data_IF_927793348929
#
_entry.id   IF_927793348929
#
_cell.length_a   1.000
_cell.length_b   1.000
_cell.length_c   1.000
_cell.angle_alpha   90.00
_cell.angle_beta   90.00
_cell.angle_gamma   90.00
#
_symmetry.space_group_name_H-M   'P 1'
#
loop_
_entity.id
_entity.type
_entity.pdbx_description
1 polymer ?
#
# COMPACT_ATOMS: atom_id res chain seq x y z
N UNK A 1 -21.22 27.29 -0.52
CA UNK A 1 -21.06 28.23 -0.03
C UNK A 1 -21.87 29.44 0.77
N UNK A 2 -22.65 30.01 0.06
CA UNK A 2 -23.91 30.72 1.09
C UNK A 2 -24.98 29.40 1.45
N UNK A 3 -25.05 28.16 1.51
CA UNK A 3 -25.78 26.78 1.97
C UNK A 3 -25.14 27.03 3.07
N UNK A 4 -23.30 26.81 3.50
CA UNK A 4 -22.83 26.38 4.30
C UNK A 4 -21.70 27.18 5.43
N UNK A 5 -22.26 28.47 5.04
CA UNK A 5 -21.87 29.44 5.48
C UNK A 5 -19.82 29.12 5.87
N UNK A 6 -19.56 28.84 5.07
CA UNK A 6 -17.96 28.42 5.14
C UNK A 6 -17.23 29.64 4.20
N UNK A 7 -15.74 29.68 4.42
CA UNK A 7 -14.84 30.19 3.24
C UNK A 7 -14.61 29.59 2.45
N UNK A 8 -14.26 29.79 1.19
CA UNK A 8 -13.81 28.93 0.10
C UNK A 8 -12.47 28.49 0.25
N UNK A 9 -12.41 27.15 0.18
CA UNK A 9 -11.17 26.10 0.28
C UNK A 9 -9.64 26.94 -0.75
N UNK A 10 -8.40 27.37 -0.50
CA UNK A 10 -7.77 27.50 -1.18
C UNK A 10 -7.75 26.95 -2.71
N UNK A 11 -8.01 25.61 -2.70
CA UNK A 11 -8.29 24.78 -3.73
C UNK A 11 -9.20 23.92 -3.49
N UNK A 12 -10.21 23.62 -4.82
CA UNK A 12 -11.13 22.68 -4.82
C UNK A 12 -10.76 21.84 -6.02
N UNK A 13 -10.11 20.31 -5.94
CA UNK A 13 -9.88 19.36 -6.48
C UNK A 13 -11.40 18.65 -7.25
N UNK A 14 -11.51 18.80 -8.41
CA UNK A 14 -12.89 18.01 -9.52
C UNK A 14 -11.82 16.93 -10.36
N UNK A 15 -12.69 16.10 -10.84
CA UNK A 15 -12.69 15.44 -11.56
C UNK A 15 -12.49 15.96 -13.25
N UNK A 16 -11.56 15.37 -13.86
CA UNK A 16 -11.67 15.90 -15.44
C UNK A 16 -13.05 15.83 -16.38
N UNK A 17 -14.02 14.75 -15.53
CA UNK A 17 -15.43 14.43 -16.42
C UNK A 17 -15.72 12.99 -15.74
N UNK A 18 -16.75 12.90 -15.48
CA UNK A 18 -17.89 11.99 -15.18
C UNK A 18 -17.68 10.35 -15.60
N UNK A 19 -17.12 9.86 -15.27
CA UNK A 19 -17.07 8.52 -15.64
C UNK A 19 -18.05 7.36 -15.52
N UNK A 20 -18.73 7.49 -14.53
CA UNK A 20 -19.99 6.81 -14.26
C UNK A 20 -20.84 6.86 -15.34
N UNK A 21 -21.76 6.26 -15.54
CA UNK A 21 -22.96 5.92 -16.48
C UNK A 21 -24.56 6.80 -16.42
N UNK A 22 -24.82 6.92 -15.31
CA UNK A 22 -25.24 8.19 -15.43
C UNK A 22 -24.93 9.28 -15.33
N UNK A 23 -23.97 9.74 -15.07
CA UNK A 23 -23.05 11.43 -14.86
C UNK A 23 -23.71 11.82 -13.91
N UNK A 24 -24.34 11.71 -12.79
CA UNK A 24 -24.26 12.47 -11.62
C UNK A 24 -23.41 12.78 -11.14
N UNK A 25 -23.15 14.36 -10.71
CA UNK A 25 -22.24 15.19 -10.01
C UNK A 25 -22.75 14.17 -8.76
N UNK A 26 -21.36 14.83 -7.93
CA UNK A 26 -21.83 14.44 -5.85
C UNK A 26 -21.75 15.91 -6.11
N UNK A 27 -22.66 16.46 -4.56
CA UNK A 27 -22.83 17.75 -4.28
C UNK A 27 -21.30 18.29 -4.20
N UNK A 28 -21.45 19.74 -4.51
CA UNK A 28 -20.12 20.86 -4.56
C UNK A 28 -20.00 20.97 -2.79
N UNK A 29 -21.09 21.21 -2.27
CA UNK A 29 -21.08 20.88 -0.81
C UNK A 29 -19.94 19.83 -0.26
N UNK A 30 -20.20 19.12 0.07
CA UNK A 30 -19.34 17.62 0.21
C UNK A 30 -18.37 17.71 -0.06
N UNK A 31 -17.77 18.40 -1.27
CA UNK A 31 -16.32 18.65 -1.59
C UNK A 31 -15.58 19.91 -0.96
N UNK A 32 -16.31 20.78 -0.83
CA UNK A 32 -15.92 22.29 0.21
C UNK A 32 -15.85 21.49 1.27
N UNK A 33 -16.28 20.73 2.09
CA UNK A 33 -16.49 20.34 3.20
C UNK A 33 -15.15 19.37 3.81
N UNK A 34 -14.93 18.68 2.26
CA UNK A 34 -13.74 17.63 2.15
C UNK A 34 -12.45 18.43 1.81
N UNK A 35 -12.20 19.27 0.96
CA UNK A 35 -11.13 20.10 1.32
C UNK A 35 -11.01 21.10 2.31
N UNK A 36 -12.11 20.95 2.90
CA UNK A 36 -12.02 22.15 4.49
C UNK A 36 -10.74 20.60 5.31
N UNK A 37 -10.64 19.72 5.36
CA UNK A 37 -10.33 18.64 5.88
C UNK A 37 -9.27 17.76 5.65
N UNK A 38 -8.62 18.61 4.19
CA UNK A 38 -7.50 17.90 3.27
C UNK A 38 -8.13 16.21 2.93
N UNK A 39 -8.91 16.14 3.04
CA UNK A 39 -9.69 14.51 2.62
C UNK A 39 -10.00 14.47 1.24
N UNK A 40 -9.36 12.96 0.92
CA UNK A 40 -9.25 12.77 -0.97
C UNK A 40 -10.45 11.70 -0.70
N UNK A 41 -11.38 11.83 -2.10
CA UNK A 41 -12.47 11.14 -2.46
C UNK A 41 -11.84 9.64 -3.02
N UNK A 42 -12.51 9.04 -3.19
CA UNK A 42 -12.48 7.73 -4.03
C UNK A 42 -13.69 7.19 -4.67
N UNK A 43 -13.36 6.73 -5.90
CA UNK A 43 -14.32 6.78 -6.85
C UNK A 43 -15.59 6.24 -7.08
N UNK A 44 -15.95 5.68 -5.86
CA UNK A 44 -17.33 5.95 -5.33
C UNK A 44 -17.86 6.88 -4.23
N UNK A 45 -17.51 7.87 -3.99
CA UNK A 45 -17.35 8.28 -3.03
C UNK A 45 -17.49 8.82 -1.81
N UNK A 46 -16.45 7.46 -1.23
CA UNK A 46 -16.09 7.32 0.30
C UNK A 46 -14.67 7.79 0.43
N UNK A 47 -14.05 7.73 1.45
CA UNK A 47 -12.63 8.22 1.75
C UNK A 47 -11.79 7.13 2.80
N UNK A 48 -11.08 6.71 2.09
CA UNK A 48 -10.51 5.54 2.02
C UNK A 48 -8.59 5.81 3.04
N UNK A 49 -8.92 4.77 4.07
CA UNK A 49 -6.74 4.61 3.91
C UNK A 49 -6.40 3.34 3.88
N UNK A 50 -5.64 3.70 3.06
CA UNK A 50 -5.17 2.62 2.71
C UNK A 50 -3.66 1.62 3.52
N UNK A 51 -3.70 0.17 3.97
CA UNK A 51 -2.44 -0.25 4.94
C UNK A 51 -2.34 -1.29 4.83
N UNK A 52 -0.90 -1.77 5.15
CA UNK A 52 -0.64 -3.23 4.83
C UNK A 52 -1.17 -4.25 6.14
N UNK A 53 -1.86 -5.42 5.61
CA UNK A 53 -2.17 -6.25 6.50
C UNK A 53 -1.28 -6.73 7.66
N UNK A 54 -1.53 -7.40 8.82
CA UNK A 54 -0.70 -7.89 9.89
C UNK A 54 -1.44 -8.83 10.38
N UNK A 55 -1.35 -10.11 10.93
CA UNK A 55 -1.99 -10.43 11.39
C UNK A 55 -1.37 -10.51 12.64
N UNK A 56 -2.49 -10.75 13.88
CA UNK A 56 -2.54 -10.51 15.39
C UNK A 56 -3.62 -11.05 16.15
N UNK A 57 -2.96 -12.30 17.16
CA UNK A 57 -3.97 -12.71 17.65
C UNK A 57 -4.01 -12.61 19.46
N UNK A 58 -2.84 -11.88 19.89
CA UNK A 58 -2.81 -11.47 20.52
C UNK A 58 -1.92 -10.28 21.25
N UNK A 59 -2.23 -9.50 22.07
CA UNK A 59 -1.94 -8.15 22.92
C UNK A 59 -1.63 -7.88 24.12
N UNK A 60 -1.01 -6.87 24.64
CA UNK A 60 -0.95 -6.19 25.82
C UNK A 60 -1.81 -5.10 25.60
N UNK A 61 -2.39 -4.65 26.81
CA UNK A 61 -2.69 -3.19 27.08
C UNK A 61 -1.39 -1.81 26.21
N UNK A 62 -0.65 -2.21 27.22
CA UNK A 62 0.52 -1.30 26.93
C UNK A 62 1.25 -1.22 25.02
N UNK A 63 1.07 -2.58 24.10
CA UNK A 63 1.77 -1.89 23.14
C UNK A 63 0.92 -1.19 22.05
N UNK A 64 -0.93 -1.67 22.48
CA UNK A 64 -1.16 -0.44 21.54
C UNK A 64 -1.76 0.77 22.21
N UNK A 65 -1.05 0.75 23.45
CA UNK A 65 -1.79 2.16 24.01
C UNK A 65 -2.85 2.80 24.62
N UNK A 66 -3.71 1.60 24.62
CA UNK A 66 -4.99 1.82 25.80
C UNK A 66 -4.68 1.57 27.25
N UNK A 67 -6.09 2.04 28.03
CA UNK A 67 -5.65 2.08 29.08
C UNK A 67 -7.03 0.61 29.03
N UNK A 68 -6.34 -0.38 30.38
CA UNK A 68 -7.08 -1.77 31.09
C UNK A 68 -8.33 -0.94 31.27
N UNK A 69 -8.31 0.29 31.65
CA UNK A 69 -10.49 0.65 32.17
C UNK A 69 -10.85 0.72 30.54
N UNK A 70 -10.05 1.49 29.39
CA UNK A 70 -11.17 1.31 28.29
C UNK A 70 -11.62 0.12 27.44
N UNK A 71 -10.31 -0.87 27.76
CA UNK A 71 -10.42 -2.47 27.00
C UNK A 71 -11.16 -3.20 28.23
N UNK A 72 -11.31 -2.90 29.14
CA UNK A 72 -12.58 -3.51 30.07
C UNK A 72 -13.94 -2.82 29.42
N UNK A 73 -14.32 -1.81 28.85
CA UNK A 73 -15.26 -1.35 28.27
C UNK A 73 -15.57 -2.11 27.50
N UNK A 74 -14.88 -2.58 26.27
CA UNK A 74 -14.91 -3.09 25.11
C UNK A 74 -15.07 -4.36 25.58
N UNK A 75 -15.64 -4.86 26.67
CA UNK A 75 -15.30 -6.48 26.87
C UNK A 75 -14.54 -7.49 26.90
N UNK A 76 -12.87 -6.95 27.39
CA UNK A 76 -11.69 -7.71 27.72
C UNK A 76 -12.24 -7.39 29.25
N UNK A 77 -12.58 -9.02 29.83
CA UNK A 77 -12.46 -8.87 31.14
C UNK A 77 -11.27 -10.06 32.05
N UNK A 78 -10.81 -10.89 31.09
CA UNK A 78 -9.80 -11.71 31.94
C UNK A 78 -8.62 -12.12 30.35
N UNK A 79 -6.95 -12.30 31.58
CA UNK A 79 -5.84 -12.60 30.59
C UNK A 79 -6.47 -14.06 29.32
N UNK A 80 -5.04 -14.30 28.78
CA UNK A 80 -4.93 -15.86 28.65
C UNK A 80 -5.08 -17.01 29.15
N UNK A 81 -4.92 -16.70 30.66
CA UNK A 81 -4.71 -17.66 31.63
C UNK A 81 -6.23 -17.40 32.47
N UNK A 82 -6.98 -16.75 31.95
CA UNK A 82 -8.25 -16.34 33.11
C UNK A 82 -8.39 -15.42 33.85
N UNK A 83 -7.08 -14.70 34.59
CA UNK A 83 -7.03 -13.68 35.66
C UNK A 83 -7.74 -12.75 35.05
N UNK A 84 -8.24 -11.68 36.22
CA UNK A 84 -8.90 -10.84 35.70
C UNK A 84 -7.72 -9.74 35.44
N UNK A 85 -8.27 -8.85 34.04
CA UNK A 85 -7.21 -7.94 33.51
C UNK A 85 -7.26 -6.53 34.71
N UNK A 86 -6.04 -6.58 35.20
CA UNK A 86 -6.08 -5.70 35.89
C UNK A 86 -4.44 -4.79 36.16
N UNK A 87 -3.92 -5.19 35.19
CA UNK A 87 -2.00 -4.50 34.56
C UNK A 87 -2.31 -4.70 32.88
N UNK A 88 -1.55 -3.28 32.84
CA UNK A 88 -1.04 -3.08 31.20
C UNK A 88 -0.07 -4.08 30.58
N UNK A 89 0.51 -5.24 31.22
CA UNK A 89 1.16 -6.24 31.09
C UNK A 89 0.66 -7.27 30.47
N UNK A 90 -0.54 -7.46 31.11
CA UNK A 90 -1.08 -8.77 30.87
C UNK A 90 -1.25 -9.18 29.19
N UNK A 91 -1.31 -10.15 29.13
CA UNK A 91 -1.84 -10.43 27.41
C UNK A 91 -2.92 -11.27 27.69
N UNK A 92 -3.50 -10.37 26.33
CA UNK A 92 -5.38 -10.64 26.26
C UNK A 92 -5.52 -11.15 24.83
N UNK A 93 -6.26 -12.19 24.63
CA UNK A 93 -6.81 -13.19 23.34
C UNK A 93 -7.56 -11.59 22.60
N UNK A 94 -7.10 -10.94 21.09
CA UNK A 94 -7.68 -10.44 20.54
C UNK A 94 -9.26 -11.34 19.70
N UNK A 95 -10.12 -10.55 20.01
CA UNK A 95 -11.51 -10.74 19.36
C UNK A 95 -11.47 -10.48 17.80
N UNK A 96 -12.18 -11.59 17.08
CA UNK A 96 -12.06 -12.31 15.86
C UNK A 96 -12.09 -10.33 14.95
N UNK A 97 -13.33 -9.38 15.33
CA UNK A 97 -13.18 -8.11 14.74
C UNK A 97 -12.42 -7.15 15.17
N UNK A 98 -11.74 -7.11 16.21
CA UNK A 98 -11.17 -6.06 17.08
C UNK A 98 -10.29 -5.67 16.28
N UNK A 99 -9.76 -4.28 15.67
CA UNK A 99 -8.66 -4.23 15.05
C UNK A 99 -7.50 -3.29 15.73
N UNK A 100 -6.16 -3.13 15.77
CA UNK A 100 -5.09 -2.41 16.01
C UNK A 100 -4.17 -1.42 14.65
N UNK A 101 -5.34 -0.34 14.83
CA UNK A 101 -4.66 0.48 13.52
C UNK A 101 -3.19 1.81 13.93
N UNK A 102 -2.60 1.96 12.50
CA UNK A 102 -1.34 2.56 12.82
C UNK A 102 -2.23 4.46 13.04
N UNK A 103 -1.09 4.97 14.01
CA UNK A 103 -1.17 6.50 14.37
C UNK A 103 -1.87 7.20 13.58
N UNK A 104 -1.13 7.04 12.40
CA UNK A 104 -1.39 7.58 10.72
C UNK A 104 -2.68 7.49 10.41
N UNK A 105 -3.63 6.54 10.12
CA UNK A 105 -4.34 6.18 10.07
C UNK A 105 -5.50 6.33 11.24
N UNK A 106 -5.24 6.63 12.45
CA UNK A 106 -6.39 7.18 13.53
C UNK A 106 -6.25 8.82 13.25
N UNK A 107 -5.72 9.60 12.86
CA UNK A 107 -4.96 10.89 12.72
C UNK A 107 -5.99 11.48 11.40
N UNK A 108 -6.20 10.37 10.59
CA UNK A 108 -6.71 10.23 9.13
C UNK A 108 -8.17 10.62 9.41
N UNK A 109 -8.65 9.26 10.28
CA UNK A 109 -10.38 8.77 10.62
C UNK A 109 -10.81 9.42 11.20
N UNK A 110 -9.71 10.59 12.41
CA UNK A 110 -10.24 11.73 12.91
C UNK A 110 -10.40 12.72 12.22
N UNK A 111 -10.20 13.20 11.38
CA UNK A 111 -10.84 14.47 10.11
C UNK A 111 -11.92 13.66 9.34
N UNK A 112 -11.78 12.17 9.24
CA UNK A 112 -12.73 12.15 8.61
C UNK A 112 -14.63 11.96 9.51
N UNK A 113 -13.93 11.78 10.81
CA UNK A 113 -15.22 11.96 11.48
C UNK A 113 -15.65 13.28 11.66
N UNK A 114 -14.82 14.51 11.89
CA UNK A 114 -14.85 15.73 11.60
C UNK A 114 -15.48 16.39 10.72
N UNK A 115 -15.25 15.96 9.32
CA UNK A 115 -16.35 15.85 8.08
C UNK A 115 -17.96 14.97 8.41
N UNK A 116 -17.65 13.99 8.36
CA UNK A 116 -19.01 13.36 8.94
C UNK A 116 -20.21 14.59 9.43
N UNK A 117 -19.52 14.46 10.91
CA UNK A 117 -19.96 15.66 11.71
C UNK A 117 -20.56 17.04 10.78
N UNK A 118 -20.25 17.48 10.68
CA UNK A 118 -20.40 18.75 9.91
C UNK A 118 -21.02 18.99 8.74
N UNK A 119 -20.85 17.92 7.83
CA UNK A 119 -21.68 17.10 6.62
C UNK A 119 -23.29 16.57 7.74
N UNK A 120 -23.42 16.48 8.84
CA UNK A 120 -24.78 15.75 9.11
C UNK A 120 -25.31 17.09 9.58
N UNK A 121 -24.89 18.30 10.38
CA UNK A 121 -25.16 19.24 10.86
C UNK A 121 -25.70 20.40 9.64
N UNK A 122 -25.00 20.29 8.67
CA UNK A 122 -24.69 21.41 7.51
C UNK A 122 -25.47 21.27 6.54
N UNK A 123 -25.75 19.92 6.46
CA UNK A 123 -26.38 19.43 4.91
C UNK A 123 -27.80 18.83 5.18
N UNK A 124 -27.50 17.96 6.37
CA UNK A 124 -28.97 17.34 6.56
C UNK A 124 -29.58 17.87 7.65
N UNK A 125 -28.96 18.76 8.72
CA UNK A 125 -29.74 19.59 9.34
C UNK A 125 -29.62 18.69 11.24
N UNK A 126 -29.17 17.31 11.30
CA UNK A 126 -29.25 16.59 12.33
C UNK A 126 -27.90 17.08 13.27
N UNK A 127 -27.91 16.30 14.21
CA UNK A 127 -26.71 15.96 14.98
C UNK A 127 -25.65 15.80 14.91
N UNK A 128 -24.52 16.44 15.32
CA UNK A 128 -23.11 15.34 15.03
C UNK A 128 -23.13 13.95 16.17
N UNK A 129 -22.42 13.06 14.96
CA UNK A 129 -22.70 11.78 15.35
C UNK A 129 -21.35 11.10 16.42
N UNK A 130 -20.14 11.71 15.90
CA UNK A 130 -19.06 11.08 16.27
C UNK A 130 -18.42 12.03 17.66
N UNK A 131 -18.45 13.15 17.06
CA UNK A 131 -17.94 14.25 18.34
C UNK A 131 -16.88 14.04 18.82
N UNK A 132 -15.52 13.51 18.36
CA UNK A 132 -13.97 12.84 18.66
C UNK A 132 -13.37 14.23 18.63
N UNK A 133 -12.70 13.96 19.45
CA UNK A 133 -11.81 15.45 19.76
C UNK A 133 -10.04 14.73 19.76
N UNK A 134 -9.93 13.56 19.59
CA UNK A 134 -8.80 13.05 19.64
C UNK A 134 -8.65 11.48 19.23
N UNK A 135 -7.81 10.85 18.65
CA UNK A 135 -7.66 9.75 18.39
C UNK A 135 -8.06 8.95 19.36
N UNK A 136 -7.49 9.03 20.93
CA UNK A 136 -8.51 8.09 21.69
C UNK A 136 -10.04 7.78 21.41
N UNK A 137 -10.73 8.80 21.61
CA UNK A 137 -12.07 9.09 21.11
C UNK A 137 -12.41 7.61 20.16
N UNK A 138 -11.31 7.45 19.19
CA UNK A 138 -11.73 6.64 18.27
C UNK A 138 -11.89 4.89 18.87
N UNK A 139 -11.09 4.64 19.89
CA UNK A 139 -11.09 3.18 20.54
C UNK A 139 -12.55 3.25 20.84
N UNK A 140 -13.63 1.98 19.82
CA UNK A 140 -14.72 1.49 20.40
C UNK A 140 -15.61 1.65 18.68
N UNK A 141 -14.84 2.62 18.20
CA UNK A 141 -15.44 2.69 16.88
C UNK A 141 -15.97 2.05 15.76
N UNK A 142 -16.51 1.53 15.11
CA UNK A 142 -16.41 1.16 13.84
C UNK A 142 -16.21 1.11 12.47
N UNK A 143 -14.81 0.44 12.27
CA UNK A 143 -14.75 0.51 10.88
C UNK A 143 -15.56 0.00 9.47
N UNK A 144 -15.26 0.08 8.23
CA UNK A 144 -15.97 -1.01 7.31
C UNK A 144 -13.93 -0.67 6.48
N UNK A 145 -13.57 -2.25 7.00
CA UNK A 145 -12.42 -2.99 6.01
C UNK A 145 -13.00 -3.36 4.60
N UNK A 146 -12.11 -2.52 3.73
CA UNK A 146 -12.69 -3.45 2.43
C UNK A 146 -11.12 -3.35 1.46
N UNK A 147 -10.78 -4.76 1.01
CA UNK A 147 -9.83 -5.33 0.04
C UNK A 147 -9.57 -5.25 -1.25
N UNK A 148 -9.01 -4.39 -2.00
CA UNK A 148 -9.10 -4.53 -3.22
C UNK A 148 -9.33 -5.92 -3.89
N UNK A 149 -9.92 -6.24 -5.63
CA UNK A 149 -10.64 -6.56 -6.15
C UNK A 149 -11.86 -7.01 -5.58
N UNK A 150 -12.39 -7.10 -4.41
CA UNK A 150 -13.64 -7.35 -3.57
C UNK A 150 -14.74 -5.98 -3.46
N UNK A 151 -15.73 -6.58 -3.05
CA UNK A 151 -16.96 -5.55 -3.17
C UNK A 151 -17.95 -5.96 -1.57
N UNK A 152 -17.26 -6.58 -0.70
CA UNK A 152 -17.70 -7.58 0.31
C UNK A 152 -17.05 -5.93 1.21
N UNK A 153 -17.30 -5.59 2.13
CA UNK A 153 -16.54 -4.83 3.46
C UNK A 153 -16.88 -5.53 4.61
N UNK A 154 -15.73 -6.09 5.72
CA UNK A 154 -15.99 -5.94 6.84
C UNK A 154 -15.81 -4.92 7.79
N UNK A 155 -16.90 -5.47 8.82
CA UNK A 155 -16.81 -3.80 10.11
C UNK A 155 -15.73 -4.88 10.89
N UNK A 156 -15.35 -4.26 11.50
CA UNK A 156 -14.37 -4.24 12.53
C UNK A 156 -14.58 -2.89 13.61
N UNK A 157 -13.99 -3.23 14.76
CA UNK A 157 -13.89 -2.22 15.88
C UNK A 157 -12.61 -1.87 16.07
N UNK A 158 -12.06 -0.78 16.42
CA UNK A 158 -10.86 -0.13 16.67
C UNK A 158 -10.74 -0.23 18.26
N UNK A 159 -9.07 -1.26 18.45
CA UNK A 159 -9.68 -1.25 19.97
C UNK A 159 -8.23 -0.37 20.62
N UNK A 160 -7.15 0.23 19.56
CA UNK A 160 -5.90 0.69 19.68
C UNK A 160 -5.11 0.93 18.89
N UNK A 161 -3.68 1.63 19.29
CA UNK A 161 -3.06 2.26 17.83
C UNK A 161 -1.35 1.81 17.91
N UNK A 162 -1.29 1.83 16.98
CA UNK A 162 0.49 1.39 17.18
C UNK A 162 1.17 2.19 16.45
N UNK A 163 2.41 2.54 16.45
CA UNK A 163 3.64 3.12 15.81
C UNK A 163 3.77 2.63 14.48
N UNK A 164 3.69 1.47 14.24
CA UNK A 164 4.11 0.76 13.22
C UNK A 164 3.00 1.26 12.06
N UNK A 165 2.92 1.08 10.71
CA UNK A 165 2.47 1.94 9.54
C UNK A 165 1.41 0.34 8.41
N UNK A 166 0.94 -0.44 9.76
CA UNK A 166 0.46 -1.91 9.16
C UNK A 166 -1.26 -1.83 10.10
N UNK A 167 -2.05 -2.53 9.39
CA UNK A 167 -3.26 -2.97 10.06
C UNK A 167 -2.78 -4.33 10.78
N UNK A 168 -3.20 -4.17 12.12
CA UNK A 168 -3.00 -5.29 12.93
C UNK A 168 -4.25 -5.69 13.11
N UNK A 169 -4.87 -6.87 12.97
CA UNK A 169 -6.22 -7.56 12.79
C UNK A 169 -6.25 -9.48 12.82
N UNK A 170 -7.06 -10.05 13.82
CA UNK A 170 -7.53 -11.03 13.68
C UNK A 170 -7.21 -11.98 11.97
N UNK A 171 -6.22 -13.13 11.72
CA UNK A 171 -6.37 -13.64 10.55
C UNK A 171 -7.74 -14.47 10.39
N UNK A 172 -8.17 -14.41 10.79
CA UNK A 172 -9.66 -14.52 10.44
C UNK A 172 -10.89 -13.32 9.86
N UNK A 173 -10.37 -12.11 10.30
CA UNK A 173 -10.38 -10.60 9.95
C UNK A 173 -10.04 -10.41 8.98
N UNK A 174 -9.10 -10.92 8.71
CA UNK A 174 -8.20 -10.62 7.21
C UNK A 174 -8.69 -11.32 6.25
N UNK A 175 -8.65 -12.99 6.21
CA UNK A 175 -9.17 -13.59 5.59
C UNK A 175 -10.87 -13.71 5.00
N UNK A 176 -11.56 -13.32 5.95
CA UNK A 176 -12.88 -13.07 5.85
C UNK A 176 -13.19 -11.64 4.37
N UNK A 177 -12.14 -11.08 4.50
CA UNK A 177 -12.06 -9.86 3.30
C UNK A 177 -11.34 -10.62 1.70
N UNK A 178 -11.24 -11.48 2.14
CA UNK A 178 -10.21 -12.64 0.97
C UNK A 178 -9.15 -12.25 0.65
N UNK A 179 -8.61 -11.99 2.12
CA UNK A 179 -6.42 -11.31 1.78
C UNK A 179 -5.48 -12.60 2.27
N UNK A 180 -4.82 -12.41 2.17
CA UNK A 180 -4.03 -12.84 2.93
C UNK A 180 -2.52 -12.02 3.61
N UNK A 181 -1.70 -12.48 4.60
CA UNK A 181 -0.96 -11.57 5.16
C UNK A 181 0.36 -11.84 4.36
N UNK A 182 0.52 -11.56 2.89
CA UNK A 182 2.00 -11.75 2.59
C UNK A 182 1.97 -10.87 1.71
N UNK A 183 1.91 -9.60 2.46
CA UNK A 183 2.10 -7.90 1.83
C UNK A 183 0.24 -7.56 1.19
N UNK A 184 -0.02 -8.10 1.16
CA UNK A 184 -1.48 -7.26 0.68
C UNK A 184 -2.15 -6.46 1.03
N UNK A 185 -2.81 -5.16 0.63
CA UNK A 185 -3.37 -4.23 1.56
C UNK A 185 -4.57 -3.86 1.44
N UNK A 186 -5.39 -3.65 2.49
CA UNK A 186 -6.66 -3.18 2.87
C UNK A 186 -6.77 -1.44 3.11
N UNK A 187 -8.19 -1.34 2.51
CA UNK A 187 -8.80 0.16 2.94
C UNK A 187 -9.78 0.04 4.23
N UNK A 188 -9.33 0.88 4.75
CA UNK A 188 -10.52 1.07 6.07
C UNK A 188 -10.86 2.37 6.17
N UNK A 189 -12.63 2.21 6.50
CA UNK A 189 -13.24 3.48 6.31
C UNK A 189 -13.68 3.95 7.60
N UNK A 190 -14.17 5.13 8.56
CA UNK A 190 -15.14 4.89 9.00
C UNK A 190 -16.40 4.66 8.85
N UNK A 191 -16.99 3.42 9.56
CA UNK A 191 -18.46 2.61 9.19
C UNK A 191 -19.43 3.92 8.54
N UNK A 192 -20.18 4.88 9.09
CA UNK A 192 -21.00 6.13 8.81
C UNK A 192 -20.41 6.41 7.24
N UNK A 193 -19.06 6.44 6.56
CA UNK A 193 -18.78 7.34 5.65
C UNK A 193 -19.51 6.66 4.22
N UNK A 194 -19.46 5.24 4.20
CA UNK A 194 -19.66 4.59 2.87
C UNK A 194 -21.30 4.44 2.97
N UNK A 195 -22.31 4.46 4.63
CA UNK A 195 -23.21 4.49 4.44
C UNK A 195 -24.01 6.06 3.83
N UNK A 196 -23.07 7.43 4.39
CA UNK A 196 -23.53 8.53 3.85
C UNK A 196 -23.28 8.89 2.26
N UNK A 197 -22.31 8.39 2.11
CA UNK A 197 -21.32 9.02 0.73
C UNK A 197 -20.81 8.14 -0.34
N UNK A 198 -21.87 6.82 -0.05
CA UNK A 198 -21.12 5.94 -1.23
C UNK A 198 -22.44 5.84 -1.80
N UNK A 199 -22.32 6.07 -3.29
CA UNK A 199 -23.61 5.89 -3.98
C UNK A 199 -23.32 5.34 -5.63
N UNK A 200 -24.09 4.08 -5.68
CA UNK A 200 -23.97 3.23 -7.02
C UNK A 200 -24.17 3.86 -8.29
N UNK A 201 -24.28 5.29 -8.17
CA UNK A 201 -24.92 6.34 -9.45
C UNK A 201 -23.11 7.06 -9.54
N UNK A 202 -21.99 6.59 -8.62
CA UNK A 202 -20.78 7.37 -8.84
C UNK A 202 -19.91 6.39 -9.43
N UNK A 203 -20.32 5.20 -9.63
CA UNK A 203 -19.60 3.70 -9.78
C UNK A 203 -19.19 4.10 -11.28
N UNK A 204 -18.12 3.67 -12.02
CA UNK A 204 -17.66 3.55 -13.41
C UNK A 204 -18.55 2.24 -14.14
N UNK A 205 -18.94 3.05 -15.59
CA UNK A 205 -19.55 2.23 -16.10
C UNK A 205 -19.12 1.11 -16.91
N UNK A 206 -17.47 0.72 -16.48
CA UNK A 206 -16.25 -0.27 -17.38
C UNK A 206 -16.63 -1.54 -16.94
N UNK A 207 -16.06 -2.80 -17.12
CA UNK A 207 -16.22 -3.68 -16.63
C UNK A 207 -15.15 -3.57 -15.57
N UNK A 208 -15.42 -4.47 -14.21
CA UNK A 208 -14.41 -4.34 -13.09
C UNK A 208 -14.78 -2.70 -12.93
N UNK A 209 -15.37 -1.55 -13.06
CA UNK A 209 -15.58 -0.43 -12.32
C UNK A 209 -16.18 -0.42 -11.26
N UNK A 210 -17.03 -1.46 -10.88
CA UNK A 210 -17.91 -2.25 -9.34
C UNK A 210 -17.08 -2.48 -8.39
N UNK A 211 -16.06 -3.14 -8.60
CA UNK A 211 -14.70 -3.97 -7.84
C UNK A 211 -14.03 -2.87 -6.85
N UNK A 212 -13.52 -3.09 -5.90
CA UNK A 212 -13.34 -1.80 -4.96
C UNK A 212 -14.01 -0.89 -4.46
N UNK A 213 -15.73 -1.61 -4.62
CA UNK A 213 -16.68 -0.56 -3.56
C UNK A 213 -17.62 -1.43 -2.64
N UNK A 214 -17.78 -0.46 -0.92
CA UNK A 214 -18.27 -1.80 -0.23
C UNK A 214 -20.11 -2.00 -0.75
N UNK A 215 -20.17 -2.63 -1.59
CA UNK A 215 -21.69 -3.19 -2.22
C UNK A 215 -22.65 -4.01 -1.25
N UNK A 216 -21.51 -5.11 -0.39
CA UNK A 216 -22.50 -5.44 1.05
C UNK A 216 -21.23 -5.58 2.29
N UNK A 217 -21.79 -5.50 2.97
CA UNK A 217 -21.55 -5.57 4.36
C UNK A 217 -21.55 -6.53 5.31
N UNK A 218 -20.39 -7.31 5.54
CA UNK A 218 -20.32 -8.45 6.44
C UNK A 218 -20.17 -8.14 7.92
N UNK A 219 -21.06 -8.10 8.71
CA UNK A 219 -21.41 -7.53 9.84
C UNK A 219 -21.10 -8.24 11.15
N UNK A 220 -20.60 -9.49 10.89
CA UNK A 220 -20.47 -10.81 11.39
C UNK A 220 -19.58 -11.66 10.90
N UNK A 221 -18.87 -12.04 11.38
CA UNK A 221 -17.52 -12.99 10.66
C UNK A 221 -18.10 -13.99 11.37
N UNK A 222 -18.17 -15.10 10.70
CA UNK A 222 -18.19 -16.66 10.80
C UNK A 222 -16.86 -17.35 10.81
N UNK A 223 -16.17 -17.98 11.40
CA UNK A 223 -14.73 -18.14 11.12
C UNK A 223 -14.83 -19.41 10.08
N UNK A 224 -15.82 -20.30 10.02
CA UNK A 224 -16.03 -21.84 9.01
C UNK A 224 -16.41 -20.92 7.72
N UNK A 225 -16.75 -19.67 7.20
CA UNK A 225 -16.98 -19.15 5.96
C UNK A 225 -15.36 -18.24 5.76
N UNK A 226 -14.67 -18.18 6.25
CA UNK A 226 -13.41 -17.35 5.49
C UNK A 226 -12.41 -18.56 4.89
N UNK A 227 -11.50 -18.17 3.97
CA UNK A 227 -10.53 -18.82 3.44
C UNK A 227 -9.95 -19.85 4.24
N UNK A 228 -9.56 -20.30 3.83
CA UNK A 228 -8.64 -21.93 4.27
C UNK A 228 -7.08 -21.02 4.55
N UNK A 229 -6.44 -20.35 4.40
CA UNK A 229 -5.10 -19.63 4.91
C UNK A 229 -5.36 -19.64 6.15
N UNK A 230 -6.29 -19.19 6.93
CA UNK A 230 -6.86 -18.89 8.30
C UNK A 230 -6.73 -19.99 9.09
N UNK A 231 -7.33 -21.29 8.15
CA UNK A 231 -7.69 -22.86 9.03
C UNK A 231 -6.22 -23.19 9.23
N UNK A 232 -5.19 -23.08 8.21
CA UNK A 232 -3.96 -23.40 8.46
C UNK A 232 -3.04 -22.91 9.78
N UNK A 233 -3.51 -21.64 10.27
CA UNK A 233 -2.91 -21.29 11.49
C UNK A 233 -2.87 -22.43 12.66
N UNK A 234 -1.50 -22.54 13.21
CA UNK A 234 -1.24 -23.61 14.48
C UNK A 234 -1.72 -22.68 15.84
N UNK A 235 -2.18 -23.31 16.65
CA UNK A 235 -3.19 -23.01 17.74
C UNK A 235 -2.24 -23.42 19.02
N UNK A 236 -0.87 -23.58 19.05
CA UNK A 236 -0.15 -24.42 19.70
C UNK A 236 0.33 -23.55 20.98
N UNK A 237 0.45 -23.21 22.10
CA UNK A 237 1.42 -22.54 22.40
C UNK A 237 2.78 -22.81 22.80
N UNK A 238 3.60 -23.94 22.65
CA UNK A 238 4.08 -24.64 22.54
C UNK A 238 4.71 -25.85 21.69
N UNK A 239 5.84 -25.86 20.65
CA UNK A 239 5.65 -26.62 19.44
C UNK A 239 6.31 -28.44 20.18
N UNK A 240 5.59 -29.07 20.03
CA UNK A 240 6.15 -30.36 20.84
C UNK A 240 7.02 -30.88 20.04
N UNK A 241 7.82 -32.16 20.85
CA UNK A 241 9.29 -33.00 20.81
C UNK A 241 8.76 -33.78 19.46
N UNK A 242 7.42 -34.16 19.46
CA UNK A 242 7.38 -35.49 17.87
C UNK A 242 7.77 -34.35 16.83
N UNK A 243 7.32 -33.05 16.42
CA UNK A 243 7.42 -32.04 15.64
C UNK A 243 9.02 -31.94 15.34
N UNK A 244 9.82 -31.93 16.05
CA UNK A 244 11.32 -31.39 16.03
C UNK A 244 12.01 -33.00 15.53
N UNK A 245 11.55 -34.13 16.06
CA UNK A 245 12.02 -35.51 15.46
C UNK A 245 11.44 -35.87 14.22
N UNK A 246 10.14 -35.44 13.87
CA UNK A 246 9.75 -35.88 12.51
C UNK A 246 10.33 -34.89 11.65
N UNK A 247 10.49 -33.31 11.87
CA UNK A 247 11.78 -32.70 11.05
C UNK A 247 12.99 -33.21 10.80
N UNK A 248 13.30 -33.70 11.74
CA UNK A 248 15.02 -34.69 11.60
C UNK A 248 14.92 -35.30 11.00
N UNK A 249 13.84 -35.96 10.70
CA UNK A 249 13.31 -37.20 9.85
C UNK A 249 13.01 -36.70 8.03
N UNK A 250 12.92 -35.37 7.74
CA UNK A 250 12.42 -34.90 7.30
C UNK A 250 10.61 -35.47 6.15
N UNK A 251 10.08 -35.62 7.71
CA UNK A 251 8.39 -36.12 7.41
C UNK A 251 7.40 -35.34 6.62
N UNK A 252 6.41 -35.33 6.54
CA UNK A 252 5.49 -34.47 5.39
C UNK A 252 4.49 -33.92 6.64
N UNK A 253 4.17 -32.74 6.87
CA UNK A 253 3.58 -32.17 8.05
C UNK A 253 2.20 -32.56 8.13
N UNK A 254 1.49 -33.19 7.10
CA UNK A 254 0.06 -34.20 7.35
C UNK A 254 0.31 -35.56 8.42
N UNK A 255 1.19 -35.84 8.87
CA UNK A 255 1.49 -36.78 9.87
C UNK A 255 1.40 -36.21 11.02
N UNK A 256 1.46 -34.73 11.38
CA UNK A 256 1.19 -34.36 12.23
C UNK A 256 -0.26 -33.64 12.88
N UNK A 257 -0.57 -33.77 11.66
CA UNK A 257 -2.09 -33.30 11.73
C UNK A 257 -2.95 -33.23 12.86
N UNK A 258 -2.89 -34.66 13.55
CA UNK A 258 -3.62 -35.05 14.97
C UNK A 258 -2.28 -34.16 16.39
N UNK A 259 -1.24 -33.68 16.00
CA UNK A 259 -0.59 -33.48 16.81
C UNK A 259 -0.81 -31.52 17.11
N UNK A 260 -0.93 -30.93 15.83
CA UNK A 260 -0.41 -29.81 16.18
C UNK A 260 -2.21 -29.35 15.25
N UNK A 261 -2.74 -28.92 16.18
CA UNK A 261 -3.99 -28.64 15.88
C UNK A 261 -4.10 -26.87 15.38
N UNK A 262 -4.33 -27.10 14.46
CA UNK A 262 -4.76 -26.00 13.32
C UNK A 262 -6.18 -25.13 13.81
N UNK A 263 -6.66 -23.44 13.87
CA UNK A 263 -7.96 -23.25 13.80
C UNK A 263 -8.79 -24.00 12.60
N UNK A 264 -8.64 -24.16 11.23
CA UNK A 264 -9.87 -25.19 10.98
C UNK A 264 -9.67 -26.79 11.55
N UNK A 265 -8.99 -27.23 11.99
CA UNK A 265 -9.24 -28.61 12.81
C UNK A 265 -10.07 -28.36 14.23
N UNK A 266 -9.85 -27.19 15.31
CA UNK A 266 -10.63 -26.89 15.67
C UNK A 266 -12.43 -26.41 15.69
N UNK A 267 -12.36 -25.80 14.92
CA UNK A 267 -13.90 -25.45 13.55
C UNK A 267 -14.24 -26.48 13.55
N UNK A 268 -13.70 -27.81 13.04
CA UNK A 268 -14.73 -28.69 12.66
C UNK A 268 -14.94 -29.45 13.72
N UNK A 269 -13.74 -29.82 14.84
CA UNK A 269 -14.43 -30.47 15.94
C UNK A 269 -15.93 -29.40 16.93
N UNK A 270 -15.55 -28.57 16.55
CA UNK A 270 -16.69 -27.64 17.49
C UNK A 270 -16.48 -27.18 18.95
N UNK A 271 -15.05 -27.01 18.62
CA UNK A 271 -14.54 -26.49 19.99
C UNK A 271 -14.26 -24.99 20.08
N UNK A 272 -13.87 -24.32 21.17
CA UNK A 272 -13.87 -23.12 21.18
C UNK A 272 -12.07 -22.65 20.64
N UNK A 273 -12.16 -21.75 20.00
CA UNK A 273 -11.55 -21.57 19.19
C UNK A 273 -10.14 -20.36 20.38
N UNK A 274 -9.50 -21.48 21.20
CA UNK A 274 -8.56 -20.83 21.68
C UNK A 274 -7.16 -20.89 20.88
N UNK A 275 -6.59 -19.69 20.37
CA UNK A 275 -5.30 -19.99 19.72
C UNK A 275 -4.40 -19.77 21.23
N UNK A 276 -3.03 -20.56 20.80
CA UNK A 276 -1.55 -20.08 21.83
C UNK A 276 -0.62 -19.93 21.03
N UNK A 277 0.23 -18.82 21.49
CA UNK A 277 1.32 -18.54 20.61
C UNK A 277 2.48 -18.86 20.92
N UNK A 278 4.16 -19.05 20.45
CA UNK A 278 4.78 -19.73 20.95
C UNK A 278 6.19 -18.83 21.49
N UNK A 279 6.17 -17.66 21.05
CA UNK A 279 7.18 -16.47 21.19
C UNK A 279 6.42 -15.27 21.20
N UNK A 280 6.83 -15.03 22.88
CA UNK A 280 6.27 -13.57 23.40
C UNK A 280 7.27 -12.40 22.59
N UNK A 281 6.32 -11.55 22.46
CA UNK A 281 7.03 -10.18 21.62
C UNK A 281 6.99 -9.08 22.51
N UNK A 282 7.65 -8.22 23.02
CA UNK A 282 7.23 -7.11 23.91
C UNK A 282 6.67 -6.09 23.45
N UNK A 283 6.80 -5.64 21.99
CA UNK A 283 6.73 -4.74 21.20
C UNK A 283 6.36 -5.23 20.17
N UNK A 284 5.04 -4.67 18.94
CA UNK A 284 4.58 -4.82 17.63
C UNK A 284 4.97 -3.82 16.77
N UNK A 285 5.72 -2.62 17.53
CA UNK A 285 6.84 -1.92 16.22
C UNK A 285 8.11 -2.51 16.29
N UNK A 286 8.59 -2.70 15.04
CA UNK A 286 9.79 -2.64 14.55
C UNK A 286 10.46 -1.41 14.09
N UNK A 287 11.62 -0.92 14.58
CA UNK A 287 12.32 0.17 14.01
C UNK A 287 13.81 -0.38 13.08
N UNK A 288 13.55 0.38 12.07
CA UNK A 288 13.30 1.54 11.85
C UNK A 288 12.03 1.12 10.99
N UNK A 289 10.65 1.97 11.10
CA UNK A 289 9.99 2.23 10.86
C UNK A 289 8.78 1.74 9.74
N UNK A 290 9.78 2.68 8.62
CA UNK A 290 9.67 2.80 7.12
C UNK A 290 11.08 2.37 6.76
N UNK A 291 10.89 1.44 5.66
CA UNK A 291 11.98 0.72 4.69
C UNK A 291 12.95 1.56 4.10
N UNK A 292 13.97 1.20 4.08
CA UNK A 292 15.03 2.79 3.46
C UNK A 292 14.57 2.72 1.39
N UNK A 293 14.27 1.70 1.18
CA UNK A 293 13.55 1.76 0.26
C UNK A 293 12.56 3.17 -0.15
N UNK A 294 11.71 3.61 1.31
CA UNK A 294 10.66 4.22 0.59
C UNK A 294 11.70 5.92 1.01
N UNK A 295 12.59 6.02 1.54
CA UNK A 295 13.48 6.85 1.80
C UNK A 295 14.21 7.34 0.75
N UNK A 296 15.14 6.46 -0.11
CA UNK A 296 15.65 6.91 -1.16
C UNK A 296 14.40 6.94 -2.39
N UNK A 297 14.87 8.56 -2.60
CA UNK A 297 14.75 8.99 -3.74
C UNK A 297 14.64 8.99 -5.03
N UNK A 298 15.92 8.68 -5.56
CA UNK A 298 16.10 8.25 -7.29
C UNK A 298 16.58 6.31 -6.81
N UNK A 299 15.99 6.24 -7.81
CA UNK A 299 16.06 4.47 -8.27
C UNK A 299 17.88 4.25 -8.29
N UNK A 300 18.58 4.97 -8.95
CA UNK A 300 20.05 4.84 -9.04
C UNK A 300 20.29 4.07 -7.32
N UNK A 301 19.79 5.55 -6.11
CA UNK A 301 20.52 5.21 -4.98
C UNK A 301 19.86 3.75 -4.93
N UNK A 302 18.40 3.50 -5.02
CA UNK A 302 18.02 1.93 -4.36
C UNK A 302 18.65 1.08 -5.12
N UNK A 303 18.93 0.80 -6.31
CA UNK A 303 20.24 -0.36 -6.66
C UNK A 303 21.42 0.19 -6.20
N UNK A 304 21.75 1.30 -5.91
CA UNK A 304 23.42 1.19 -5.27
C UNK A 304 22.99 0.70 -3.80
N UNK A 305 22.07 0.63 -3.09
CA UNK A 305 21.61 0.66 -1.53
C UNK A 305 21.48 -1.24 -1.83
N UNK A 306 20.76 -1.80 -2.62
CA UNK A 306 20.48 -3.20 -2.85
C UNK A 306 21.90 -3.79 -3.15
N UNK A 307 23.02 -3.18 -4.13
CA UNK A 307 24.47 -3.97 -3.87
C UNK A 307 25.19 -3.91 -2.83
N UNK A 308 25.14 -2.52 -2.60
CA UNK A 308 26.29 -2.58 -1.21
C UNK A 308 25.48 -3.58 0.40
N UNK A 309 23.98 -3.77 0.44
CA UNK A 309 23.55 -4.87 1.07
C UNK A 309 24.31 -6.13 0.59
N UNK A 310 24.06 -6.33 -0.87
CA UNK A 310 24.55 -7.51 -1.39
C UNK A 310 26.49 -7.64 -0.98
N UNK A 311 26.99 -6.93 -1.01
CA UNK A 311 28.22 -6.76 -0.53
C UNK A 311 28.46 -7.57 0.64
N UNK A 312 27.30 -6.49 1.59
CA UNK A 312 27.75 -7.00 3.20
C UNK A 312 27.21 -8.24 3.23
N UNK A 313 26.33 -9.10 2.52
CA UNK A 313 25.62 -10.68 3.08
C UNK A 313 26.35 -11.87 2.53
N UNK A 314 26.88 -12.75 3.39
CA UNK A 314 27.81 -13.76 2.99
C UNK A 314 26.88 -14.74 2.62
N UNK A 315 25.53 -14.59 2.66
CA UNK A 315 24.80 -16.02 2.01
C UNK A 315 24.09 -15.29 0.53
N UNK A 316 24.74 -13.96 0.12
CA UNK A 316 24.45 -13.41 -1.11
C UNK A 316 25.28 -13.18 -2.07
N UNK A 317 25.35 -13.81 -3.58
CA UNK A 317 26.78 -13.69 -4.33
C UNK A 317 26.50 -12.59 -5.62
N UNK A 318 27.06 -11.22 -4.81
CA UNK A 318 27.13 -9.99 -5.47
C UNK A 318 26.80 -9.90 -6.97
N UNK A 319 27.99 -10.59 -7.48
CA UNK A 319 28.33 -11.04 -9.17
C UNK A 319 26.82 -11.59 -9.50
N UNK A 320 25.98 -12.47 -9.11
CA UNK A 320 24.84 -13.07 -9.49
C UNK A 320 24.13 -12.16 -9.11
N UNK A 321 23.84 -11.16 -8.65
CA UNK A 321 22.68 -10.21 -8.45
C UNK A 321 22.91 -9.39 -9.53
N UNK A 322 24.07 -8.52 -9.60
CA UNK A 322 24.27 -7.47 -10.47
C UNK A 322 24.24 -8.10 -12.00
N UNK A 323 24.66 -9.16 -12.29
CA UNK A 323 23.89 -9.78 -13.46
C UNK A 323 22.61 -10.16 -13.51
N UNK A 324 21.94 -11.05 -12.81
CA UNK A 324 20.25 -10.99 -12.99
C UNK A 324 19.68 -9.40 -12.88
N UNK A 325 20.01 -8.53 -12.46
CA UNK A 325 19.03 -7.12 -12.57
C UNK A 325 19.89 -6.60 -13.91
N UNK A 326 20.95 -6.60 -14.54
CA UNK A 326 21.15 -6.18 -15.66
C UNK A 326 20.79 -7.39 -16.73
N UNK A 327 20.49 -8.37 -16.17
CA UNK A 327 19.92 -8.93 -17.71
C UNK A 327 18.36 -9.22 -17.75
N UNK A 328 17.33 -8.56 -16.17
CA UNK A 328 16.28 -8.95 -16.37
C UNK A 328 15.71 -7.48 -16.57
N UNK A 329 15.79 -6.79 -15.81
CA UNK A 329 15.72 -5.15 -16.11
C UNK A 329 15.86 -3.88 -16.65
N UNK A 330 17.36 -4.03 -16.35
CA UNK A 330 18.37 -2.75 -16.73
C UNK A 330 18.09 -2.58 -18.08
N UNK A 331 19.47 -3.88 -19.10
CA UNK A 331 19.65 -3.88 -20.15
C UNK A 331 17.83 -3.62 -21.00
N UNK A 332 16.63 -4.61 -20.64
CA UNK A 332 15.96 -4.97 -21.30
C UNK A 332 14.93 -3.29 -21.09
N UNK A 333 14.86 -2.20 -20.37
CA UNK A 333 14.58 -1.35 -19.85
C UNK A 333 15.60 0.20 -20.81
N UNK A 334 16.58 -0.09 -21.04
CA UNK A 334 17.56 0.89 -21.42
C UNK A 334 17.37 0.51 -23.26
N UNK A 335 17.33 -0.76 -23.54
CA UNK A 335 16.99 -1.29 -24.79
C UNK A 335 15.27 -1.04 -25.66
N UNK A 336 14.33 -1.29 -24.36
CA UNK A 336 13.24 -0.65 -24.66
C UNK A 336 12.97 1.04 -24.92
N UNK A 337 13.94 1.64 -23.93
CA UNK A 337 12.87 3.15 -24.14
C UNK A 337 14.16 3.64 -25.38
N UNK A 338 15.29 2.96 -25.56
CA UNK A 338 15.55 3.15 -27.09
C UNK A 338 14.82 2.91 -28.30
N UNK A 339 14.75 1.97 -28.14
CA UNK A 339 13.47 1.15 -29.22
C UNK A 339 12.02 2.03 -29.14
N UNK A 340 11.31 2.82 -28.02
CA UNK A 340 10.61 3.25 -28.05
C UNK A 340 10.89 4.91 -28.73
N UNK A 341 11.83 5.26 -28.19
CA UNK A 341 12.40 7.19 -28.57
C UNK A 341 12.46 6.94 -30.09
N UNK A 342 13.15 5.59 -30.97
CA UNK A 342 12.96 6.08 -32.03
C UNK A 342 11.64 5.69 -33.11
N UNK A 343 10.87 4.94 -32.25
CA UNK A 343 9.84 4.71 -32.99
C UNK A 343 8.32 5.56 -32.71
N UNK A 344 8.84 6.75 -31.43
CA UNK A 344 7.63 7.35 -31.22
C UNK A 344 6.63 8.32 -31.92
N UNK A 345 5.58 8.37 -31.21
CA UNK A 345 5.00 9.52 -32.14
C UNK A 345 5.02 10.80 -30.99
N UNK A 346 4.12 12.09 -32.26
CA UNK A 346 4.72 13.25 -31.27
C UNK A 346 3.43 13.57 -30.92
N UNK A 347 3.43 14.76 -29.83
CA UNK A 347 1.90 15.40 -29.43
C UNK A 347 1.68 16.54 -29.11
N UNK A 348 0.63 16.90 -29.76
CA UNK A 348 0.90 18.65 -29.59
C UNK A 348 0.81 19.18 -27.92
N UNK A 349 1.33 19.61 -27.41
CA UNK A 349 0.94 20.36 -25.87
C UNK A 349 -0.17 20.83 -25.66
N UNK A 350 -0.80 21.83 -26.82
CA UNK A 350 -2.03 22.25 -26.79
C UNK A 350 -3.41 21.32 -26.87
N UNK A 351 -3.36 21.05 -28.17
CA UNK A 351 -4.74 19.94 -28.15
C UNK A 351 -4.26 18.17 -28.14
N UNK A 352 -3.42 18.08 -27.58
CA UNK A 352 -3.11 16.40 -27.23
C UNK A 352 -3.27 15.90 -28.85
N UNK A 353 -3.28 16.25 -29.69
CA UNK A 353 -3.02 15.57 -31.09
C UNK A 353 -2.08 14.73 -31.27
N UNK A 354 -1.89 13.62 -32.10
CA UNK A 354 -0.78 12.74 -32.23
C UNK A 354 -0.89 12.78 -33.60
N UNK A 355 0.85 12.72 -34.02
CA UNK A 355 1.29 12.53 -35.19
C UNK A 355 2.66 11.38 -35.20
N UNK A 356 2.38 10.53 -36.03
CA UNK A 356 3.45 9.37 -36.36
C UNK A 356 4.59 10.44 -36.83
N UNK A 357 4.59 11.73 -37.45
CA UNK A 357 5.79 12.32 -38.10
C UNK A 357 6.06 13.66 -37.82
N UNK A 358 6.86 14.48 -37.44
CA UNK A 358 6.60 15.93 -37.23
C UNK A 358 6.17 16.53 -38.80
N UNK A 359 5.06 17.52 -38.76
CA UNK A 359 4.51 17.54 -39.66
C UNK A 359 5.97 18.76 -39.93
N UNK A 360 6.31 18.79 -41.56
CA UNK A 360 6.72 20.12 -42.52
C UNK A 360 7.04 21.46 -41.81
N UNK A 361 5.57 21.83 -41.19
CA UNK A 361 5.43 23.44 -40.75
C UNK A 361 5.92 23.32 -39.83
N UNK A 362 6.19 22.57 -38.77
CA UNK A 362 7.07 22.06 -37.06
C UNK A 362 6.36 22.63 -36.36
N UNK A 363 4.56 22.47 -36.64
CA UNK A 363 3.68 23.15 -35.37
C UNK A 363 2.31 22.10 -35.82
N UNK A 364 1.51 22.39 -34.99
CA UNK A 364 0.14 21.19 -34.88
C UNK A 364 -0.51 21.53 -36.10
N UNK A 365 -0.78 21.06 -36.64
CA UNK A 365 -1.48 21.41 -38.12
C UNK A 365 -3.58 21.77 -37.35
N UNK A 366 -3.80 21.53 -36.35
CA UNK A 366 -5.17 21.55 -35.82
C UNK A 366 -4.91 22.45 -35.09
N UNK A 367 -4.08 23.23 -34.38
CA UNK A 367 -4.32 24.21 -33.44
C UNK A 367 -3.15 25.41 -33.34
N UNK A 368 -2.10 25.26 -34.39
CA UNK A 368 -0.82 25.86 -34.65
C UNK A 368 0.05 25.48 -33.43
N UNK A 369 0.01 24.78 -32.24
CA UNK A 369 1.00 24.99 -31.18
C UNK A 369 2.18 24.05 -30.95
N UNK A 370 2.89 24.30 -30.19
CA UNK A 370 4.21 23.04 -30.08
C UNK A 370 3.96 21.37 -30.14
N UNK A 371 4.66 21.05 -31.00
CA UNK A 371 4.48 19.54 -31.00
C UNK A 371 6.03 19.22 -29.71
N UNK A 372 5.79 18.35 -29.32
CA UNK A 372 6.66 17.86 -28.19
C UNK A 372 7.00 15.97 -28.50
N UNK A 373 7.91 15.52 -28.45
CA UNK A 373 8.49 14.44 -28.06
C UNK A 373 7.21 13.51 -26.90
N UNK A 374 7.37 12.50 -27.19
CA UNK A 374 6.85 11.26 -25.77
C UNK A 374 7.40 10.88 -25.35
N UNK A 375 8.81 10.62 -25.87
CA UNK A 375 9.87 9.56 -25.23
C UNK A 375 11.02 11.00 -25.17
N UNK A 376 11.86 11.22 -23.89
CA UNK A 376 12.96 11.93 -24.80
C UNK A 376 14.13 10.97 -24.16
N UNK A 377 15.49 11.39 -24.59
CA UNK A 377 16.85 11.19 -24.71
C UNK A 377 16.97 10.82 -23.06
N UNK A 378 17.22 11.61 -22.12
CA UNK A 378 16.97 11.47 -20.68
C UNK A 378 16.66 10.04 -20.31
N UNK A 379 15.25 9.76 -20.73
CA UNK A 379 14.52 8.77 -20.63
C UNK A 379 15.12 7.62 -20.90
N UNK A 380 16.23 7.47 -21.94
CA UNK A 380 17.49 6.66 -22.36
C UNK A 380 18.33 6.00 -21.91
N UNK A 381 19.08 7.75 -21.41
CA UNK A 381 20.43 7.40 -20.68
C UNK A 381 20.51 7.55 -19.32
N UNK A 382 19.24 7.07 -18.61
CA UNK A 382 18.91 7.22 -17.09
C UNK A 382 19.51 6.54 -16.85
N UNK A 383 20.06 4.89 -17.05
CA UNK A 383 20.60 3.74 -16.47
C UNK A 383 21.90 3.49 -16.83
N UNK A 384 22.20 3.90 -18.06
CA UNK A 384 23.83 3.87 -19.05
C UNK A 384 24.76 4.17 -18.51
N UNK A 385 24.81 5.57 -17.35
CA UNK A 385 26.43 5.59 -17.02
C UNK A 385 25.89 4.44 -15.71
N UNK A 386 24.93 4.15 -14.50
CA UNK A 386 24.99 3.34 -13.51
C UNK A 386 25.43 2.13 -14.25
N UNK A 387 24.86 1.30 -15.44
CA UNK A 387 25.38 0.15 -15.65
C UNK A 387 26.96 0.03 -16.30
N UNK A 388 27.12 1.19 -16.91
CA UNK A 388 28.69 1.41 -17.03
C UNK A 388 29.51 1.40 -16.39
N UNK A 389 29.57 2.19 -15.32
CA UNK A 389 30.34 2.66 -14.24
C UNK A 389 30.57 1.32 -12.86
N UNK A 390 29.66 0.84 -12.45
CA UNK A 390 29.08 0.01 -11.27
C UNK A 390 29.31 -1.55 -12.02
N UNK A 391 28.20 -1.91 -12.93
CA UNK A 391 27.84 -2.88 -13.10
C UNK A 391 28.49 -4.00 -13.81
N UNK A 392 28.89 -3.01 -15.03
CA UNK A 392 29.85 -3.69 -15.71
C UNK A 392 31.13 -4.48 -15.07
N UNK A 393 31.81 -3.71 -14.00
CA UNK A 393 33.24 -4.24 -13.43
C UNK A 393 32.56 -5.22 -12.88
N UNK A 394 31.35 -6.05 -12.38
CA UNK A 394 30.50 -6.44 -11.49
C UNK A 394 30.25 -7.81 -12.05
N UNK A 395 30.13 -8.01 -13.52
CA UNK A 395 29.32 -8.91 -14.03
C UNK A 395 30.89 -10.11 -14.55
N UNK A 396 30.59 -11.58 -14.47
CA UNK A 396 31.55 -12.04 -14.49
C UNK A 396 30.94 -13.42 -15.65
N UNK A 397 29.85 -13.47 -16.51
CA UNK A 397 29.50 -13.48 -17.67
C UNK A 397 29.83 -12.83 -18.65
N UNK A 398 31.38 -13.50 -19.62
CA UNK A 398 31.72 -12.81 -20.55
C UNK A 398 30.38 -12.49 -21.45
N UNK A 399 30.07 -13.17 -22.04
CA UNK A 399 28.71 -13.13 -22.73
C UNK A 399 28.01 -12.02 -22.29
N UNK A 400 26.99 -11.67 -21.30
CA UNK A 400 26.28 -10.40 -20.82
C UNK A 400 27.18 -9.46 -20.63
N UNK A 401 28.49 -9.37 -20.41
CA UNK A 401 29.38 -8.29 -20.22
C UNK A 401 29.35 -7.61 -21.35
N UNK A 402 30.07 -8.21 -22.72
CA UNK A 402 30.48 -8.10 -24.25
C UNK A 402 28.57 -7.81 -24.92
N UNK A 403 27.46 -8.16 -24.33
CA UNK A 403 26.48 -7.79 -24.82
C UNK A 403 25.85 -6.42 -24.23
N UNK A 404 26.57 -5.87 -22.91
CA UNK A 404 26.04 -4.50 -22.12
C UNK A 404 27.09 -3.70 -22.42
N UNK A 405 28.71 -3.84 -22.77
CA UNK A 405 29.21 -2.35 -23.65
C UNK A 405 28.81 -2.23 -24.68
N UNK A 406 28.75 -3.66 -25.66
CA UNK A 406 27.69 -2.96 -27.12
C UNK A 406 26.58 -2.43 -27.45
N UNK A 407 25.82 -2.65 -26.54
CA UNK A 407 24.20 -1.73 -26.21
C UNK A 407 24.86 -0.23 -25.69
N UNK A 408 25.65 -0.16 -24.48
CA UNK A 408 25.90 1.08 -24.25
C UNK A 408 26.75 1.99 -25.36
N UNK A 409 27.99 1.21 -25.93
CA UNK A 409 28.86 2.13 -27.30
C UNK A 409 27.61 2.14 -27.88
N UNK A 410 26.49 1.58 -28.50
CA UNK A 410 25.90 2.28 -29.52
C UNK A 410 24.54 3.42 -29.28
N UNK A 411 24.33 2.91 -28.16
CA UNK A 411 23.43 4.57 -27.15
C UNK A 411 24.35 5.85 -27.04
N UNK A 412 25.54 5.39 -26.72
CA UNK A 412 26.70 6.51 -26.77
C UNK A 412 26.83 7.15 -28.25
N UNK A 413 27.18 6.59 -28.76
CA UNK A 413 27.70 6.77 -30.07
C UNK A 413 26.37 7.57 -31.15
N UNK A 414 24.96 6.88 -30.81
CA UNK A 414 23.78 7.64 -31.33
C UNK A 414 23.15 8.71 -30.81
N UNK A 415 23.64 8.93 -29.34
CA UNK A 415 23.14 10.09 -28.93
C UNK A 415 24.40 11.05 -28.60
N UNK A 416 25.85 10.73 -28.75
CA UNK A 416 27.07 11.69 -29.09
C UNK A 416 26.22 12.68 -29.44
N UNK A 417 26.43 14.02 -28.94
CA UNK A 417 26.42 15.27 -29.08
C UNK A 417 27.41 15.82 -30.15
N UNK A 418 27.27 16.54 -31.34
CA UNK A 418 28.10 17.24 -31.66
C UNK A 418 27.69 18.72 -30.71
N UNK A 419 28.96 18.24 -29.26
CA UNK A 419 29.30 19.54 -28.69
C UNK A 419 30.48 20.20 -29.63
N UNK A 420 29.36 21.44 -29.80
CA UNK A 420 30.42 22.39 -29.70
C UNK A 420 31.07 22.46 -28.74
N UNK A 421 31.58 21.87 -28.52
CA UNK A 421 33.49 22.33 -27.72
C UNK A 421 33.56 23.84 -27.13
N UNK A 422 32.57 24.28 -26.38
CA UNK A 422 32.97 25.96 -26.19
C UNK A 422 34.74 26.01 -25.79
N UNK A 423 35.63 25.61 -26.61
CA UNK A 423 37.08 25.90 -25.90
C UNK A 423 37.36 26.51 -24.68
N UNK A 424 37.74 25.97 -23.44
CA UNK A 424 38.16 26.45 -22.46
C UNK A 424 38.86 27.68 -23.11
N UNK A 425 39.25 28.93 -22.29
CA UNK A 425 40.18 29.88 -22.23
C UNK A 425 41.74 29.42 -22.34
N UNK A 426 42.20 28.36 -21.38
CA UNK A 426 43.10 27.91 -21.26
C UNK A 426 43.38 27.17 -22.71
N UNK A 427 42.91 26.11 -23.14
CA UNK A 427 43.40 25.62 -24.18
C UNK A 427 43.82 26.57 -25.29
N UNK A 428 42.57 27.44 -25.55
CA UNK A 428 42.85 28.40 -26.69
C UNK A 428 44.49 29.38 -26.39
N UNK A 429 44.89 28.99 -25.40
CA UNK A 429 46.29 29.92 -25.13
C UNK A 429 47.38 29.15 -25.19
N UNK A 430 47.40 27.73 -24.97
CA UNK A 430 48.42 26.89 -25.49
C UNK A 430 48.55 26.48 -26.71
N UNK A 431 47.60 26.84 -27.40
CA UNK A 431 47.93 26.48 -29.13
C UNK A 431 48.63 28.43 -29.88
N UNK A 432 48.99 29.22 -29.02
CA UNK A 432 49.87 30.42 -29.47
C UNK A 432 51.27 30.42 -29.09
#
# INVERSE_FOLDING_TARGET
>A
MKKLSEQAPAKLKGVKGLNSVPKVPELLEKGILRAKHDLYIYKDGTIRFDATNAPLTHFTPRQIGVSVEKLRRLGYTHDIFGRELSSPDQILELKLQDVVISRRAAEHLLKVSKFIDELLVKLAGMQPFYRLKTIDDLIGELILALSPHTYAGVVGRIIGFTDSLVCFAHPVFHAAKRRDCDGDEDSIMLLLDPLINFSRLYLPGRVGGKMDSPLLLTVIVDPKEVDEQAHNLDTLDRIPLEFYEAAEKEKHISELADIIPTIGSLLKDGKPLKIGFTHPQKDLVAHPVESSYKRYGSMLEKILGQLELAEKIAAVDESYVAEKMVETHLLSDILGNMRAFFLQKFRCKKCGTKYRRIPLTGRCINCGGEITQTVFRGAVEKYVELVDKVLLKKLRDPYLKERVSLALENIKSIFEAEEQEQASLEEFMLET
#
